data_IF_878312539700
#
_entry.id   IF_878312539700
#
_cell.length_a   1.000
_cell.length_b   1.000
_cell.length_c   1.000
_cell.angle_alpha   90.00
_cell.angle_beta   90.00
_cell.angle_gamma   90.00
#
_symmetry.space_group_name_H-M   'P 1'
#
loop_
_entity.id
_entity.type
_entity.pdbx_description
1 polymer ?
#
# COMPACT_ATOMS: atom_id res chain seq x y z
N UNK A 1 2.33 5.25 5.40
CA UNK A 1 3.51 4.05 4.64
C UNK A 1 3.63 4.44 2.88
N UNK A 2 4.80 4.63 2.05
CA UNK A 2 5.00 4.77 1.18
C UNK A 2 4.76 3.64 0.18
N UNK A 3 4.39 3.46 -0.60
CA UNK A 3 4.41 2.11 -1.59
C UNK A 3 4.77 2.41 -3.33
N UNK A 4 5.78 2.45 -3.74
CA UNK A 4 5.84 2.44 -4.49
C UNK A 4 5.69 1.01 -5.60
N UNK A 5 4.58 1.34 -6.75
CA UNK A 5 4.55 0.27 -7.42
C UNK A 5 5.18 -0.21 -8.71
N UNK A 6 5.98 -1.75 -9.18
CA UNK A 6 6.33 -1.99 -10.30
C UNK A 6 6.19 -1.23 -11.64
N UNK A 7 4.67 -0.80 -11.45
CA UNK A 7 4.62 0.26 -12.66
C UNK A 7 5.04 1.81 -12.56
N UNK A 8 5.75 1.67 -11.21
CA UNK A 8 5.62 3.24 -11.08
C UNK A 8 4.78 4.14 -9.90
N UNK A 9 3.27 3.82 -9.91
CA UNK A 9 2.52 4.04 -9.23
C UNK A 9 2.99 4.17 -7.59
N UNK A 10 2.53 5.69 -6.87
CA UNK A 10 3.35 5.74 -5.79
C UNK A 10 2.15 5.83 -5.11
N UNK A 11 1.50 5.10 -3.58
CA UNK A 11 0.45 5.26 -3.35
C UNK A 11 1.14 5.66 -1.53
N UNK A 12 0.50 6.93 -1.08
CA UNK A 12 0.53 6.60 0.43
C UNK A 12 -0.25 6.10 1.14
N UNK A 13 -0.62 5.88 2.02
CA UNK A 13 -1.70 5.55 3.21
C UNK A 13 -1.07 4.64 4.58
N UNK A 14 -1.98 4.16 5.73
CA UNK A 14 -1.92 3.38 6.76
C UNK A 14 -2.18 2.38 5.97
N UNK A 15 -1.53 1.06 6.96
CA UNK A 15 -1.74 -0.22 7.12
C UNK A 15 -2.28 -0.99 8.31
N UNK A 16 -2.26 -1.96 8.55
CA UNK A 16 -2.48 -2.93 9.31
C UNK A 16 -1.50 -4.50 8.80
N UNK A 17 -0.64 -4.63 9.56
CA UNK A 17 -0.34 -6.11 9.19
C UNK A 17 -0.12 -6.00 7.83
N UNK A 18 1.35 -5.27 7.68
CA UNK A 18 1.91 -5.28 6.53
C UNK A 18 3.05 -6.47 6.74
N UNK A 19 3.38 -7.40 5.74
CA UNK A 19 4.23 -8.11 6.29
C UNK A 19 5.02 -8.88 4.73
N UNK A 20 6.09 -8.25 4.45
CA UNK A 20 6.51 -8.78 3.16
C UNK A 20 6.55 -9.87 2.88
N UNK A 21 6.23 -11.00 3.55
CA UNK A 21 6.25 -12.53 3.45
C UNK A 21 5.01 -12.71 3.33
N UNK A 22 4.33 -12.16 2.93
CA UNK A 22 2.24 -12.44 3.35
C UNK A 22 2.49 -11.70 1.60
N UNK A 23 1.55 -12.76 0.95
CA UNK A 23 1.51 -12.86 -0.59
C UNK A 23 0.42 -10.72 -0.98
N UNK A 24 0.15 -10.51 0.38
CA UNK A 24 -0.79 -9.03 -0.17
C UNK A 24 -1.43 -8.92 1.19
N UNK A 25 -1.66 -7.26 1.43
CA UNK A 25 -2.13 -6.77 2.25
C UNK A 25 -2.96 -5.59 2.09
N UNK A 26 -3.55 -4.88 3.19
CA UNK A 26 -4.56 -4.01 2.36
C UNK A 26 -3.68 -2.25 3.12
N UNK A 27 -4.44 -1.27 2.11
CA UNK A 27 -3.66 -0.37 2.70
C UNK A 27 -4.52 0.62 2.59
N UNK A 28 -4.49 1.72 3.57
CA UNK A 28 -5.89 2.76 3.53
C UNK A 28 -5.59 3.75 3.20
N UNK A 29 -5.45 4.47 2.18
CA UNK A 29 -5.33 5.72 1.77
C UNK A 29 -5.58 7.08 2.25
N UNK A 30 -4.81 7.88 2.48
CA UNK A 30 -4.70 9.01 3.05
C UNK A 30 -5.69 9.99 2.57
N UNK A 31 -5.79 9.86 1.26
CA UNK A 31 -6.31 11.05 0.32
C UNK A 31 -7.86 11.26 1.29
N UNK A 32 -8.27 12.04 1.83
CA UNK A 32 -9.57 12.69 1.90
C UNK A 32 -10.70 12.25 0.91
N UNK A 33 -10.52 12.56 -0.41
CA UNK A 33 -11.70 11.96 -1.57
C UNK A 33 -11.57 10.49 -1.60
N UNK A 34 -10.99 9.47 -1.16
CA UNK A 34 -10.54 8.34 -0.73
C UNK A 34 -11.43 7.86 0.40
N UNK A 35 -12.41 8.71 0.94
CA UNK A 35 -13.32 7.72 2.17
C UNK A 35 -13.82 6.64 2.30
N UNK A 36 -12.79 5.68 3.26
CA UNK A 36 -13.50 4.58 3.19
C UNK A 36 -12.83 3.22 2.24
N UNK A 37 -11.74 3.72 1.15
CA UNK A 37 -11.84 3.45 0.57
C UNK A 37 -10.44 2.41 1.26
N UNK A 38 -10.44 1.14 0.71
CA UNK A 38 -9.16 0.51 1.22
C UNK A 38 -8.56 -0.15 0.00
N UNK A 39 -7.28 -0.37 -0.48
CA UNK A 39 -6.80 -0.85 -1.90
C UNK A 39 -5.75 -2.51 -1.52
N UNK A 40 -6.40 -3.47 -1.70
CA UNK A 40 -5.41 -4.72 -1.57
C UNK A 40 -4.29 -4.56 -2.35
N UNK A 41 -3.22 -4.27 -1.77
CA UNK A 41 -2.09 -4.47 -2.38
C UNK A 41 -1.31 -6.15 -2.49
N UNK A 42 -0.75 -6.01 -3.63
CA UNK A 42 -0.42 -7.98 -4.09
C UNK A 42 0.69 -7.35 -4.17
N UNK A 43 1.62 -8.01 -2.89
CA UNK A 43 3.12 -7.71 -2.49
C UNK A 43 4.23 -8.18 -3.67
N UNK A 44 3.65 -9.07 -4.90
CA UNK A 44 4.79 -9.33 -6.25
C UNK A 44 4.98 -8.28 -6.68
N UNK A 45 3.50 -7.10 -6.88
CA UNK A 45 3.40 -5.85 -7.71
C UNK A 45 4.24 -4.40 -6.86
N UNK A 46 4.77 -5.17 -5.75
CA UNK A 46 5.38 -3.77 -5.00
C UNK A 46 7.08 -3.86 -5.47
N UNK A 47 7.58 -2.45 -5.79
CA UNK A 47 8.76 -2.28 -5.86
C UNK A 47 9.18 -1.64 -4.52
N UNK A 48 8.85 -1.18 -3.92
CA UNK A 48 9.04 -0.26 -2.49
C UNK A 48 7.84 -0.12 -1.48
N UNK A 49 8.24 -0.24 -0.60
CA UNK A 49 7.59 -0.04 0.42
C UNK A 49 7.80 0.25 1.77
N UNK A 50 7.91 1.80 2.49
CA UNK A 50 8.88 2.51 3.53
C UNK A 50 7.81 3.01 4.51
N UNK A 51 8.07 2.99 5.56
CA UNK A 51 7.23 3.30 6.79
C UNK A 51 7.66 5.14 6.97
N UNK A 52 7.08 5.81 7.15
CA UNK A 52 7.44 7.38 7.05
C UNK A 52 7.75 7.42 8.35
#
# INVERSE_FOLDING_TARGET
MEVTCKDGEVMVGTTTGYDPKRPAFFLFPIDPSANNVRVFMVTSAVRTARFL
#
